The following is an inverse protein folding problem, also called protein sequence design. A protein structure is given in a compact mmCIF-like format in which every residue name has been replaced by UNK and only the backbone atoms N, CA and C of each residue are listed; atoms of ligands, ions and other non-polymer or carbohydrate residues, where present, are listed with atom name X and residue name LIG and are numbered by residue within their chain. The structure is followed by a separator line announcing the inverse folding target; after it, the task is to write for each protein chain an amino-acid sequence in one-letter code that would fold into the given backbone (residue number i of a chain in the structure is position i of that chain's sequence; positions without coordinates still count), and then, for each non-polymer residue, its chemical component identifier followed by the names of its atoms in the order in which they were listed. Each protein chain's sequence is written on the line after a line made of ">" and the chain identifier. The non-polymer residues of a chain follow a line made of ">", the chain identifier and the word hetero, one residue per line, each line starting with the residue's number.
data_IF_554632344366
#
_entry.id   IF_554632344366
#
_cell.length_a   1.000
_cell.length_b   1.000
_cell.length_c   1.000
_cell.angle_alpha   90.00
_cell.angle_beta   90.00
_cell.angle_gamma   90.00
#
_symmetry.space_group_name_H-M   'P 1'
#
loop_
_entity.id
_entity.type
_entity.pdbx_description
1 polymer ?
#
# COMPACT_ATOMS: atom_id res chain seq x y z
N UNK A 1 -0.57 4.04 -23.37
CA UNK A 1 -0.46 5.37 -22.74
C UNK A 1 -1.22 6.48 -23.40
N UNK A 2 -1.66 6.35 -24.41
CA UNK A 2 -2.26 7.37 -24.96
C UNK A 2 -4.14 6.77 -24.69
N UNK A 3 -4.21 6.19 -25.08
CA UNK A 3 -5.55 5.54 -24.53
C UNK A 3 -6.29 5.80 -23.54
N UNK A 4 -5.28 5.54 -21.96
CA UNK A 4 -5.39 5.98 -20.63
C UNK A 4 -4.88 7.24 -20.35
N UNK A 5 -4.86 8.06 -21.41
CA UNK A 5 -4.72 9.19 -20.99
C UNK A 5 -3.12 9.19 -19.87
N UNK A 6 -2.24 8.61 -20.10
CA UNK A 6 -1.01 8.86 -19.47
C UNK A 6 0.07 9.68 -19.50
N UNK A 7 0.15 10.47 -18.56
CA UNK A 7 1.28 11.94 -19.01
C UNK A 7 2.51 11.16 -20.02
N UNK A 8 3.35 12.44 -20.37
CA UNK A 8 4.49 11.39 -20.62
C UNK A 8 5.01 11.66 -19.12
N UNK A 9 6.50 11.28 -19.55
CA UNK A 9 7.65 11.56 -18.31
C UNK A 9 8.15 12.74 -18.24
N UNK A 10 8.31 12.90 -17.11
CA UNK A 10 8.90 14.49 -16.82
C UNK A 10 9.48 14.41 -14.58
N UNK A 11 9.69 15.71 -14.42
CA UNK A 11 10.35 15.45 -13.46
C UNK A 11 9.78 14.77 -12.40
N UNK A 12 8.34 14.82 -12.08
CA UNK A 12 7.31 14.37 -11.28
C UNK A 12 6.84 13.15 -11.91
N UNK A 13 6.47 12.37 -12.76
CA UNK A 13 5.94 11.19 -13.41
C UNK A 13 6.59 10.45 -14.46
N UNK A 14 7.42 9.09 -13.73
CA UNK A 14 7.70 8.36 -15.02
C UNK A 14 7.32 6.45 -14.87
N UNK A 15 7.43 6.27 -15.84
CA UNK A 15 6.57 5.18 -16.07
C UNK A 15 7.96 4.54 -16.88
N UNK A 16 8.36 3.25 -15.78
CA UNK A 16 9.38 2.43 -16.14
C UNK A 16 9.11 1.27 -16.44
N UNK A 17 9.30 0.11 -17.82
CA UNK A 17 8.68 -0.84 -17.78
C UNK A 17 9.98 -1.95 -17.68
N UNK A 18 9.95 -2.58 -16.16
CA UNK A 18 10.48 -3.48 -15.77
C UNK A 18 9.32 -4.76 -14.84
N UNK A 19 10.03 -5.70 -14.72
CA UNK A 19 9.80 -6.85 -13.61
C UNK A 19 9.73 -5.84 -12.49
N UNK A 20 8.73 -5.63 -11.59
CA UNK A 20 8.64 -4.74 -10.20
C UNK A 20 9.27 -5.45 -9.15
N UNK A 21 9.74 -7.35 -9.47
CA UNK A 21 10.10 -7.72 -7.96
C UNK A 21 11.51 -7.37 -7.98
N UNK A 22 11.74 -7.44 -9.41
CA UNK A 22 13.23 -7.42 -9.99
C UNK A 22 14.18 -5.47 -9.61
N UNK A 23 12.77 -4.72 -10.24
CA UNK A 23 13.30 -3.52 -9.63
C UNK A 23 13.34 -3.03 -8.42
N UNK A 24 12.60 -3.52 -7.46
CA UNK A 24 12.73 -3.28 -5.90
C UNK A 24 14.03 -3.80 -5.45
N UNK A 25 14.15 -4.66 -5.73
CA UNK A 25 15.47 -5.82 -5.49
C UNK A 25 17.24 -4.63 -5.81
N UNK A 26 16.74 -4.32 -7.50
CA UNK A 26 18.14 -3.82 -7.87
C UNK A 26 17.94 -2.03 -7.87
N UNK A 27 17.11 -1.87 -7.31
CA UNK A 27 16.90 0.24 -7.43
C UNK A 27 17.42 0.00 -6.32
N UNK A 28 18.99 1.67 -6.48
CA UNK A 28 19.55 1.94 -5.24
C UNK A 28 18.57 3.56 -5.42
N UNK A 29 17.18 3.60 -5.16
CA UNK A 29 16.28 4.72 -4.90
C UNK A 29 15.77 4.29 -3.33
N UNK A 30 15.23 5.23 -2.89
CA UNK A 30 14.63 5.07 -1.55
C UNK A 30 13.51 6.09 -1.27
N UNK A 31 11.91 5.18 -1.32
CA UNK A 31 10.53 5.73 -1.17
C UNK A 31 10.32 6.16 0.14
N UNK A 32 9.59 7.46 0.09
CA UNK A 32 8.67 7.86 1.32
C UNK A 32 7.17 6.78 1.11
N UNK A 33 6.78 6.45 -0.03
CA UNK A 33 5.64 5.86 -0.29
C UNK A 33 6.00 4.62 -1.33
N UNK A 34 5.57 3.61 -0.74
CA UNK A 34 5.68 2.06 -1.83
C UNK A 34 3.87 1.94 -2.27
N UNK A 35 3.67 1.87 -3.06
CA UNK A 35 2.03 1.35 -3.65
C UNK A 35 2.84 -0.15 -4.31
N UNK A 36 1.85 -1.39 -3.98
CA UNK A 36 1.81 -2.31 -4.56
C UNK A 36 0.53 -2.87 -5.09
N UNK A 37 0.16 -2.89 -6.02
CA UNK A 37 -1.16 -3.24 -6.95
C UNK A 37 -0.54 -4.00 -8.17
N UNK A 38 -1.26 -5.53 -8.25
CA UNK A 38 -0.11 -6.15 -8.78
C UNK A 38 -0.93 -7.29 -8.72
N UNK A 39 -2.18 -7.27 -8.99
CA UNK A 39 -3.26 -8.58 -9.03
C UNK A 39 -3.52 -8.66 -10.61
N UNK A 40 -3.06 -9.72 -11.47
CA UNK A 40 -3.43 -10.35 -12.84
C UNK A 40 -4.47 -11.21 -12.80
N UNK A 41 -5.16 -11.18 -13.92
CA UNK A 41 -6.08 -12.66 -13.86
C UNK A 41 -5.95 -13.83 -13.16
N UNK A 42 -4.58 -14.15 -13.54
CA UNK A 42 -4.26 -15.42 -12.22
C UNK A 42 -3.98 -15.16 -11.09
N UNK A 43 -4.56 -14.11 -10.96
CA UNK A 43 -3.74 -13.54 -9.14
C UNK A 43 -2.56 -12.75 -9.19
N UNK A 44 -1.78 -13.01 -7.28
CA UNK A 44 -0.67 -12.04 -7.57
C UNK A 44 0.23 -13.23 -7.78
N UNK A 45 1.44 -12.87 -8.64
CA UNK A 45 3.10 -13.47 -9.06
C UNK A 45 3.26 -13.92 -7.60
N UNK A 46 4.05 -14.93 -7.88
CA UNK A 46 4.43 -15.75 -6.67
C UNK A 46 5.99 -14.58 -6.59
N UNK A 47 6.59 -14.41 -6.97
CA UNK A 47 7.56 -13.63 -6.45
C UNK A 47 7.44 -12.08 -5.90
N UNK A 48 6.26 -11.48 -6.12
CA UNK A 48 5.37 -10.57 -5.60
C UNK A 48 4.86 -10.51 -4.05
N UNK A 49 4.52 -12.21 -4.29
CA UNK A 49 4.05 -12.37 -3.30
C UNK A 49 4.57 -13.40 -1.93
N UNK A 50 6.05 -13.05 -2.39
CA UNK A 50 7.48 -13.67 -1.81
C UNK A 50 7.59 -12.83 -0.65
N UNK A 51 8.02 -13.57 0.78
CA UNK A 51 8.72 -12.93 1.61
C UNK A 51 10.14 -12.48 1.37
N UNK A 52 10.24 -13.03 0.30
CA UNK A 52 11.58 -11.86 -0.03
C UNK A 52 11.40 -10.78 -0.70
N UNK A 53 10.53 -10.60 -1.01
CA UNK A 53 10.04 -9.34 -2.10
C UNK A 53 9.60 -8.02 -0.74
N UNK A 54 8.71 -8.73 0.07
CA UNK A 54 8.71 -7.62 1.34
C UNK A 54 9.74 -7.16 1.92
N UNK A 55 10.88 -8.25 2.73
CA UNK A 55 11.91 -7.46 2.74
C UNK A 55 12.85 -6.62 2.23
N UNK A 56 12.87 -6.90 0.28
CA UNK A 56 13.15 -5.88 -0.71
C UNK A 56 12.81 -4.72 -0.38
N UNK A 57 11.04 -4.34 -0.53
CA UNK A 57 10.61 -3.58 -0.04
C UNK A 57 10.65 -2.55 0.95
N UNK A 58 11.24 -3.36 2.60
CA UNK A 58 11.22 -2.55 3.59
C UNK A 58 12.82 -1.61 3.67
N UNK A 59 13.75 -2.50 2.94
CA UNK A 59 14.69 -1.88 2.57
C UNK A 59 14.68 -0.92 1.54
N UNK A 60 14.03 -0.67 0.57
CA UNK A 60 14.33 1.03 -0.57
C UNK A 60 13.06 1.67 0.49
N UNK A 61 12.72 1.61 1.73
CA UNK A 61 11.91 2.48 1.89
C UNK A 61 12.54 3.49 2.99
N UNK A 62 12.41 4.83 3.12
CA UNK A 62 12.60 5.88 4.13
C UNK A 62 12.44 5.23 5.64
N UNK A 63 13.60 5.34 6.20
CA UNK A 63 12.88 5.61 7.23
C UNK A 63 11.48 6.37 7.85
N UNK A 64 10.55 5.75 8.43
CA UNK A 64 8.75 6.41 8.55
C UNK A 64 8.33 5.90 7.15
N UNK A 65 8.76 5.24 6.37
CA UNK A 65 8.68 4.75 4.93
C UNK A 65 7.35 4.25 5.17
N UNK A 66 6.34 3.97 3.88
CA UNK A 66 5.20 3.62 4.39
C UNK A 66 4.63 2.10 2.77
N UNK A 67 4.88 0.94 2.79
CA UNK A 67 4.09 0.32 1.65
C UNK A 67 2.93 0.30 2.15
N UNK A 68 2.33 0.19 0.95
CA UNK A 68 0.69 0.27 0.59
C UNK A 68 0.33 -1.19 -0.03
N UNK A 69 -0.51 -2.28 0.06
CA UNK A 69 -0.07 -3.73 -0.70
C UNK A 69 -1.79 -3.43 -0.98
N UNK A 70 -2.44 -3.40 -1.98
CA UNK A 70 -3.66 -3.83 -2.49
C UNK A 70 -3.78 -5.98 -2.48
N UNK A 71 -4.54 -6.33 -1.68
CA UNK A 71 -5.16 -7.43 -1.52
C UNK A 71 -6.00 -8.35 -1.61
N UNK A 72 -6.25 -8.89 -2.57
CA UNK A 72 -7.94 -9.41 -2.35
C UNK A 72 -7.89 -10.27 -1.49
N UNK A 73 -9.21 -10.19 -0.43
CA UNK A 73 -9.56 -10.81 0.57
C UNK A 73 -10.22 -12.34 0.11
N UNK A 74 -10.26 -12.72 -0.82
CA UNK A 74 -10.81 -13.87 -1.18
C UNK A 74 -10.42 -14.83 -1.91
N UNK A 75 -8.79 -14.11 -2.01
CA UNK A 75 -8.05 -15.20 -2.63
C UNK A 75 -7.40 -16.46 -1.50
N UNK A 76 -7.44 -17.48 -2.10
CA UNK A 76 -6.87 -18.79 -0.85
C UNK A 76 -5.39 -18.10 -0.15
N UNK A 77 -4.88 -17.53 -1.21
CA UNK A 77 -3.13 -17.26 -0.10
C UNK A 77 -3.18 -15.91 0.96
N UNK A 78 -4.34 -15.28 0.61
CA UNK A 78 -4.33 -13.84 1.58
C UNK A 78 -4.03 -14.13 3.21
N UNK A 79 -4.07 -14.88 3.54
CA UNK A 79 -3.72 -14.99 5.27
C UNK A 79 -1.98 -15.07 5.04
N UNK A 80 -1.57 -15.95 4.24
CA UNK A 80 -0.31 -16.40 3.60
C UNK A 80 0.80 -14.80 3.07
N UNK A 81 -0.23 -13.85 2.50
CA UNK A 81 0.69 -12.88 1.95
C UNK A 81 0.63 -11.50 3.11
N UNK A 82 -0.50 -11.78 3.97
CA UNK A 82 -0.35 -10.81 5.05
C UNK A 82 0.34 -11.74 6.30
N UNK A 83 0.61 -12.51 6.23
CA UNK A 83 2.09 -13.20 7.57
C UNK A 83 3.26 -12.39 6.78
N UNK A 84 3.54 -13.38 5.68
CA UNK A 84 4.97 -12.66 5.32
C UNK A 84 5.35 -11.05 5.36
N UNK A 85 3.98 -10.20 5.25
CA UNK A 85 4.59 -8.64 5.15
C UNK A 85 4.39 -8.73 7.14
N UNK A 86 3.89 -8.93 7.92
CA UNK A 86 4.11 -9.14 9.33
C UNK A 86 5.55 -9.18 9.73
N UNK A 87 5.83 -10.81 9.27
CA UNK A 87 7.16 -11.18 9.46
C UNK A 87 7.94 -10.00 8.84
N UNK A 88 7.91 -9.37 7.61
CA UNK A 88 9.06 -8.10 7.79
C UNK A 88 9.14 -7.03 8.10
N UNK A 89 7.76 -6.56 8.56
CA UNK A 89 7.40 -5.12 9.00
C UNK A 89 7.09 -5.29 10.25
N UNK A 90 7.15 -6.67 11.08
CA UNK A 90 6.60 -6.71 12.04
C UNK A 90 5.19 -6.23 13.15
N UNK A 91 4.86 -5.73 13.81
CA UNK A 91 3.96 -4.99 14.43
C UNK A 91 3.33 -4.02 13.81
N UNK A 92 4.15 -3.44 12.68
CA UNK A 92 4.05 -2.28 12.28
C UNK A 92 3.25 -2.72 10.61
N UNK A 93 2.06 -2.99 10.89
CA UNK A 93 1.12 -3.38 9.76
C UNK A 93 -0.25 -3.07 10.17
N UNK A 94 -1.32 -2.35 9.35
CA UNK A 94 -2.45 -1.69 9.42
C UNK A 94 -3.27 -2.73 8.37
N UNK A 95 -4.11 -3.09 8.98
CA UNK A 95 -5.24 -3.89 7.59
C UNK A 95 -6.49 -2.78 7.57
N UNK A 96 -7.11 -2.75 6.19
CA UNK A 96 -8.24 -1.95 6.10
C UNK A 96 -8.81 -2.89 4.94
N UNK A 97 -10.28 -3.04 5.30
CA UNK A 97 -11.08 -3.80 4.45
C UNK A 97 -11.67 -2.76 3.65
N UNK A 98 -12.31 -3.56 2.58
CA UNK A 98 -13.36 -2.34 1.58
C UNK A 98 -14.39 -2.59 1.73
N UNK A 99 -15.09 -1.79 1.56
CA UNK A 99 -16.90 -1.40 2.54
C UNK A 99 -17.51 -3.19 2.03
N UNK A 100 -17.28 -3.52 1.09
CA UNK A 100 -17.64 -4.89 0.02
C UNK A 100 -16.99 -6.55 0.84
N UNK A 101 -15.51 -5.94 1.35
CA UNK A 101 -14.89 -7.04 2.18
C UNK A 101 -14.10 -7.90 0.66
N UNK A 102 -14.15 -7.30 -0.58
CA UNK A 102 -13.87 -7.88 -1.65
C UNK A 102 -11.97 -7.41 -1.62
N UNK A 103 -11.36 -6.73 -0.98
CA UNK A 103 -10.40 -5.95 -1.37
C UNK A 103 -9.71 -5.61 0.06
N UNK A 104 -8.51 -6.16 0.80
CA UNK A 104 -7.60 -5.42 1.71
C UNK A 104 -6.50 -5.01 1.68
N UNK A 105 -7.10 -3.53 1.99
CA UNK A 105 -5.59 -2.85 1.84
C UNK A 105 -4.77 -2.57 2.90
N UNK A 106 -3.27 -3.08 2.71
CA UNK A 106 -2.52 -2.97 3.61
C UNK A 106 -1.72 -2.18 3.71
N UNK A 107 -1.76 -1.62 5.44
CA UNK A 107 -0.49 -0.44 5.55
C UNK A 107 0.55 -0.97 5.84
N UNK A 108 1.74 -1.10 5.40
CA UNK A 108 3.02 -1.91 6.33
C UNK A 108 4.39 -0.33 6.67
N UNK A 109 4.60 -0.04 7.64
CA UNK A 109 5.62 1.04 7.57
C UNK A 109 6.75 0.64 8.21
N UNK A 110 8.23 1.31 8.23
CA UNK A 110 9.34 1.04 8.44
C UNK A 110 9.49 1.89 9.65
N UNK A 111 9.54 1.39 10.44
CA UNK A 111 9.19 2.20 12.13
C UNK A 111 7.95 2.65 12.60
N UNK A 112 7.32 2.95 13.67
CA UNK A 112 6.67 2.60 14.54
C UNK A 112 5.30 3.83 14.22
N UNK A 113 4.95 4.51 13.42
CA UNK A 113 4.47 5.42 13.32
C UNK A 113 2.94 4.76 13.33
N UNK A 114 2.99 3.57 12.22
CA UNK A 114 1.06 3.73 12.62
C UNK A 114 1.63 2.60 13.94
N UNK A 115 1.97 2.44 14.68
CA UNK A 115 2.01 2.05 16.10
C UNK A 115 1.77 3.16 17.37
N UNK A 116 1.83 4.81 16.81
CA UNK A 116 1.80 5.99 17.32
C UNK A 116 0.12 6.08 16.35
N UNK A 117 0.21 6.00 15.48
CA UNK A 117 -1.78 6.54 14.64
C UNK A 117 -2.29 6.17 15.24
N UNK A 118 -3.42 7.19 15.69
CA UNK A 118 -4.60 7.35 16.37
C UNK A 118 -5.95 8.01 15.07
N UNK A 119 -6.65 7.22 14.97
CA UNK A 119 -7.80 7.86 13.88
C UNK A 119 -8.37 8.67 14.27
N UNK A 120 -8.48 10.02 13.99
CA UNK A 120 -9.29 10.99 14.49
C UNK A 120 -10.44 11.69 13.47
N UNK A 121 -10.58 12.87 13.60
CA UNK A 121 -11.98 13.28 12.91
C UNK A 121 -11.37 13.80 11.25
N UNK A 122 -12.17 13.23 10.04
CA UNK A 122 -11.10 13.46 8.79
C UNK A 122 -10.89 14.77 8.66
N UNK A 123 -10.00 15.57 7.95
CA UNK A 123 -10.41 16.81 7.24
C UNK A 123 -9.58 16.48 5.43
N UNK A 124 -9.97 17.47 4.64
CA UNK A 124 -9.83 17.31 3.25
C UNK A 124 -8.33 17.96 3.46
N UNK A 125 -7.56 17.15 2.45
CA UNK A 125 -6.22 17.42 2.55
C UNK A 125 -5.86 18.60 1.52
N UNK A 126 -5.20 19.61 1.81
CA UNK A 126 -4.85 20.51 0.72
C UNK A 126 -4.40 20.21 -0.37
N UNK A 127 -4.87 21.40 -1.46
CA UNK A 127 -5.11 20.81 -3.03
C UNK A 127 -6.16 19.37 -3.42
N UNK A 128 -6.71 19.14 -2.46
CA UNK A 128 -7.81 18.11 -2.98
C UNK A 128 -8.99 18.77 -3.43
N UNK A 129 -9.35 18.56 -4.56
CA UNK A 129 -10.71 19.34 -5.00
C UNK A 129 -12.12 18.55 -3.98
N UNK A 130 -13.50 19.55 -4.34
CA UNK A 130 -14.33 19.40 -3.51
C UNK A 130 -14.71 18.07 -3.75
N UNK A 131 -15.42 17.60 -5.09
CA UNK A 131 -15.51 16.50 -5.62
C UNK A 131 -15.00 15.30 -5.33
N UNK A 132 -13.19 15.42 -5.61
CA UNK A 132 -12.48 14.63 -5.24
C UNK A 132 -12.69 13.33 -3.08
N UNK A 133 -12.75 14.78 -3.03
CA UNK A 133 -12.92 14.52 -1.30
C UNK A 133 -14.26 13.88 -0.94
N UNK A 134 -15.41 14.39 -1.08
CA UNK A 134 -16.28 13.42 -1.41
C UNK A 134 -16.48 12.37 -1.48
N UNK A 135 -15.69 11.85 -2.96
CA UNK A 135 -15.74 10.72 -3.26
C UNK A 135 -15.05 9.56 -2.63
N UNK A 136 -13.60 10.77 -1.62
CA UNK A 136 -12.31 9.83 -0.93
C UNK A 136 -13.34 9.39 0.27
N UNK A 137 -14.08 10.31 1.49
CA UNK A 137 -14.10 10.35 2.94
C UNK A 137 -15.04 8.95 3.03
N UNK A 138 -15.36 8.20 2.34
CA UNK A 138 -15.43 6.77 2.48
C UNK A 138 -14.10 5.76 3.19
N UNK A 139 -13.48 5.64 2.31
CA UNK A 139 -12.00 5.26 2.34
C UNK A 139 -11.30 6.11 3.11
N UNK A 140 -10.91 7.03 3.64
CA UNK A 140 -10.57 7.66 4.88
C UNK A 140 -11.24 7.71 6.28
N UNK A 141 -12.57 7.22 6.11
CA UNK A 141 -13.48 6.51 7.41
C UNK A 141 -12.78 5.69 7.55
N UNK A 142 -12.24 4.61 6.81
CA UNK A 142 -12.58 3.22 7.09
C UNK A 142 -10.83 3.13 7.39
N UNK A 143 -10.00 3.94 6.90
CA UNK A 143 -8.09 4.58 7.24
C UNK A 143 -8.79 5.07 9.34
N UNK A 144 -9.57 5.57 9.07
CA UNK A 144 -9.67 6.37 10.37
C UNK A 144 -10.17 5.20 11.20
N UNK A 145 -11.23 4.45 11.02
CA UNK A 145 -11.82 3.38 11.87
C UNK A 145 -10.52 2.34 12.10
N UNK A 146 -9.89 1.88 11.10
CA UNK A 146 -9.07 0.88 11.58
C UNK A 146 -7.56 1.18 12.53
N UNK A 147 -7.92 2.19 12.29
CA UNK A 147 -6.32 2.90 13.24
C UNK A 147 -7.52 2.94 14.66
N UNK A 148 -8.63 3.40 14.37
CA UNK A 148 -9.31 3.23 15.96
C UNK A 148 -9.26 1.90 16.97
N UNK A 149 -9.54 1.01 16.13
CA UNK A 149 -9.90 -0.35 16.77
C UNK A 149 -9.04 -1.05 17.12
N UNK A 150 -7.40 -0.57 16.27
CA UNK A 150 -6.25 -0.56 16.67
C UNK A 150 -5.44 -0.46 17.82
N UNK A 151 -5.79 1.00 18.04
CA UNK A 151 -5.68 1.42 19.62
C UNK A 151 -6.36 0.96 20.80
N UNK A 152 -7.00 -0.05 20.76
CA UNK A 152 -8.28 -0.42 21.96
C UNK A 152 -7.84 -1.66 22.01
#
# INVERSE_FOLDING_TARGET
>A
RGAFNVPPDDARFQVTLADGARFVRETDERFDVLMVDAFDSQGMPAALGSRRFYDDCLDVLQPGGLMVVNLHAGHPHFLVYLDRIRRSFGENVLRVDDKDGSNSVIFACKGDRLQRAVGGPLRRPPGLGADAWEQLQGAFSRVAGALQKRAR
#
